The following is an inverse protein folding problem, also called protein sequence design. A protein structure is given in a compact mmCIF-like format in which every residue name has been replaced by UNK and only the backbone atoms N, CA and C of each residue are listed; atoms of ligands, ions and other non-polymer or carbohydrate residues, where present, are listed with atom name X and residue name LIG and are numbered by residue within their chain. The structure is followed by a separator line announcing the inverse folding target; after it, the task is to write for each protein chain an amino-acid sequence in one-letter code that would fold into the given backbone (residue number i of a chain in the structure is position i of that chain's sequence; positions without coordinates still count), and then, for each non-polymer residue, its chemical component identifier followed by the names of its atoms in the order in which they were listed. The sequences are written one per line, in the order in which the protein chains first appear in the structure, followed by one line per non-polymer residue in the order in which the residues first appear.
data_IF_839780982467
#
_entry.id   IF_839780982467
#
_cell.length_a   1.000
_cell.length_b   1.000
_cell.length_c   1.000
_cell.angle_alpha   90.00
_cell.angle_beta   90.00
_cell.angle_gamma   90.00
#
_symmetry.space_group_name_H-M   'P 1'
#
loop_
_entity.id
_entity.type
_entity.pdbx_description
1 polymer ?
#
# COMPACT_ATOMS: atom_id res chain seq x y z
N UNK A 1 -14.63 -10.54 8.00
CA UNK A 1 -15.43 -11.18 6.68
C UNK A 1 -16.23 -12.12 7.01
N UNK A 2 -16.51 -13.23 7.08
CA UNK A 2 -17.58 -14.13 6.81
C UNK A 2 -18.44 -14.01 7.77
N UNK A 3 -18.44 -13.17 8.98
CA UNK A 3 -19.09 -13.23 9.91
C UNK A 3 -20.08 -11.52 9.74
N UNK A 4 -19.80 -10.96 8.80
CA UNK A 4 -20.27 -9.95 8.31
C UNK A 4 -20.89 -9.94 6.92
N UNK A 5 -20.24 -10.65 6.37
CA UNK A 5 -20.72 -10.70 4.86
C UNK A 5 -20.54 -11.82 4.17
N UNK A 6 -20.84 -13.12 4.57
CA UNK A 6 -20.60 -14.64 4.93
C UNK A 6 -21.45 -15.41 3.66
N UNK A 7 -22.93 -14.44 3.29
CA UNK A 7 -23.81 -14.64 2.49
C UNK A 7 -23.30 -14.41 0.65
N UNK A 8 -21.86 -13.46 0.41
CA UNK A 8 -21.50 -13.56 -0.63
C UNK A 8 -20.49 -14.25 -0.99
N UNK A 9 -20.20 -15.27 0.04
CA UNK A 9 -19.47 -16.59 -0.92
C UNK A 9 -20.21 -17.97 -0.35
N UNK A 10 -20.75 -17.99 0.40
CA UNK A 10 -21.82 -19.20 0.64
C UNK A 10 -23.29 -19.13 0.48
N UNK A 11 -23.94 -19.92 0.22
CA UNK A 11 -25.87 -20.05 0.27
C UNK A 11 -25.73 -20.45 1.41
N UNK A 12 -26.52 -19.26 2.40
CA UNK A 12 -27.26 -19.95 3.84
C UNK A 12 -28.09 -21.19 3.32
N UNK A 13 -28.46 -21.98 4.72
CA UNK A 13 -29.18 -22.96 3.91
C UNK A 13 -30.94 -22.25 4.39
N UNK A 14 -31.35 -22.95 3.11
CA UNK A 14 -33.19 -22.03 2.88
C UNK A 14 -32.86 -20.67 2.29
N UNK A 15 -31.57 -19.99 1.88
CA UNK A 15 -31.68 -19.21 1.35
C UNK A 15 -31.99 -19.19 -0.33
N UNK A 16 -32.88 -18.26 -0.67
CA UNK A 16 -32.45 -18.62 -2.52
C UNK A 16 -31.85 -17.81 -3.04
N UNK A 17 -30.82 -16.95 -2.45
CA UNK A 17 -30.12 -16.12 -3.23
C UNK A 17 -28.30 -17.14 -3.14
N UNK A 18 -28.23 -17.31 -4.23
CA UNK A 18 -26.44 -17.99 -4.65
C UNK A 18 -25.52 -17.06 -4.01
N UNK A 19 -24.38 -17.52 -3.77
CA UNK A 19 -23.38 -16.97 -3.61
C UNK A 19 -22.82 -15.96 -4.96
N UNK A 20 -21.96 -14.75 -4.62
CA UNK A 20 -21.76 -14.19 -5.79
C UNK A 20 -20.60 -13.79 -6.29
N UNK A 21 -19.71 -14.05 -5.25
CA UNK A 21 -18.41 -14.08 -4.94
C UNK A 21 -17.28 -15.45 -4.70
N UNK A 22 -16.29 -15.34 -5.55
CA UNK A 22 -15.30 -16.44 -5.04
C UNK A 22 -14.44 -15.85 -4.83
N UNK A 23 -13.68 -16.31 -3.68
CA UNK A 23 -13.00 -16.37 -2.60
C UNK A 23 -11.64 -16.24 -3.13
N UNK A 24 -10.57 -15.62 -3.65
CA UNK A 24 -9.23 -15.75 -4.00
C UNK A 24 -8.55 -14.98 -2.41
N UNK A 25 -7.75 -16.40 -1.91
CA UNK A 25 -6.82 -16.03 -0.59
C UNK A 25 -5.34 -15.48 -1.30
N UNK A 26 -4.89 -14.55 -0.77
CA UNK A 26 -3.64 -13.90 -1.13
C UNK A 26 -2.37 -14.80 -0.41
N UNK A 27 -1.40 -15.98 -1.18
CA UNK A 27 -0.84 -16.56 -0.26
C UNK A 27 0.54 -16.33 -0.36
N UNK A 28 1.17 -16.13 -1.50
CA UNK A 28 2.05 -15.48 -2.29
C UNK A 28 2.02 -14.84 -3.34
N UNK A 29 2.29 -14.50 -4.12
CA UNK A 29 2.67 -13.96 -5.68
C UNK A 29 1.30 -14.07 -6.26
N UNK A 30 1.05 -12.59 -6.62
CA UNK A 30 -0.61 -12.71 -7.88
C UNK A 30 -0.02 -12.88 -9.27
N UNK A 31 -0.38 -13.50 -10.16
CA UNK A 31 0.43 -13.04 -11.35
C UNK A 31 -1.17 -12.77 -12.22
N UNK A 32 -1.35 -11.95 -12.78
CA UNK A 32 -2.42 -11.63 -13.88
C UNK A 32 -1.98 -11.58 -15.41
N UNK A 33 -2.00 -12.25 -15.69
CA UNK A 33 -2.23 -12.65 -17.55
C UNK A 33 -2.69 -11.92 -18.41
N UNK A 34 -1.68 -11.05 -19.53
CA UNK A 34 -2.75 -10.77 -20.52
C UNK A 34 -1.90 -9.93 -21.16
N UNK A 35 -1.98 -9.60 -22.32
CA UNK A 35 -1.51 -9.32 -24.03
C UNK A 35 -0.50 -8.50 -23.59
N UNK A 36 -0.25 -7.53 -22.95
CA UNK A 36 0.73 -7.23 -22.01
C UNK A 36 1.55 -7.55 -21.60
N UNK A 37 1.52 -8.74 -21.34
CA UNK A 37 2.30 -9.10 -20.39
C UNK A 37 2.24 -9.51 -19.31
N UNK A 38 2.53 -10.63 -18.62
CA UNK A 38 2.39 -10.84 -17.27
C UNK A 38 2.64 -9.83 -15.91
N UNK A 39 1.92 -9.44 -15.19
CA UNK A 39 2.23 -8.76 -13.71
C UNK A 39 1.72 -9.72 -13.11
N UNK A 40 3.20 -8.95 -11.64
CA UNK A 40 3.37 -10.50 -10.73
C UNK A 40 3.22 -9.11 -9.50
N UNK A 41 2.13 -9.21 -8.91
CA UNK A 41 1.91 -8.53 -7.63
C UNK A 41 2.67 -9.43 -6.33
N UNK A 42 4.06 -9.12 -5.59
CA UNK A 42 4.53 -9.45 -4.45
C UNK A 42 3.85 -9.04 -3.13
N UNK A 43 3.18 -9.87 -2.47
CA UNK A 43 2.88 -9.31 -0.91
C UNK A 43 3.94 -9.16 -0.52
N UNK A 44 3.85 -7.51 0.28
CA UNK A 44 4.86 -6.97 1.59
C UNK A 44 3.75 -7.29 2.81
N UNK A 45 4.11 -7.89 3.92
CA UNK A 45 2.89 -7.80 5.26
C UNK A 45 4.09 -7.11 5.78
N UNK A 46 2.92 -5.78 6.31
CA UNK A 46 3.38 -5.16 6.80
C UNK A 46 2.58 -4.89 8.55
N UNK A 47 2.96 -4.14 9.45
CA UNK A 47 2.24 -3.61 10.56
C UNK A 47 0.97 -2.65 10.59
N UNK A 48 -0.03 -2.83 11.02
CA UNK A 48 -0.67 -1.72 11.12
C UNK A 48 -1.68 -1.62 12.41
N UNK A 49 -1.08 -0.99 13.45
CA UNK A 49 -1.22 -1.37 14.61
C UNK A 49 -1.11 -3.12 15.36
N UNK A 50 -2.50 -3.18 15.32
CA UNK A 50 -3.18 -4.89 16.36
C UNK A 50 -3.31 -5.63 15.17
N UNK A 51 -3.03 -5.58 13.92
CA UNK A 51 -3.21 -6.07 12.38
C UNK A 51 -2.21 -5.91 11.51
N UNK A 52 -1.91 -7.04 10.76
CA UNK A 52 -1.01 -7.09 9.78
C UNK A 52 -1.87 -6.49 8.34
N UNK A 53 -1.44 -5.70 7.65
CA UNK A 53 -1.81 -5.57 6.77
C UNK A 53 -0.96 -5.69 5.09
N UNK A 54 -1.34 -5.76 4.06
CA UNK A 54 -0.72 -6.21 2.82
C UNK A 54 -0.35 -4.60 1.65
N UNK A 55 1.28 -4.70 1.82
CA UNK A 55 1.44 -3.90 0.57
C UNK A 55 1.30 -4.78 -0.59
N UNK A 56 1.85 -4.40 -1.82
CA UNK A 56 2.74 -4.74 -2.80
C UNK A 56 3.56 -4.65 -3.29
N UNK A 57 4.88 -5.06 -4.12
CA UNK A 57 5.81 -4.70 -4.80
C UNK A 57 5.11 -5.46 -6.34
N UNK A 58 5.27 -4.74 -7.59
CA UNK A 58 5.43 -4.66 -8.75
C UNK A 58 6.69 -4.56 -9.29
N UNK A 59 7.67 -5.17 -9.69
CA UNK A 59 8.71 -4.60 -10.80
C UNK A 59 9.45 -4.18 -9.84
N UNK A 60 10.04 -2.73 -9.81
CA UNK A 60 10.72 -1.76 -9.62
C UNK A 60 9.57 -0.49 -8.66
N UNK A 61 8.34 -1.63 -8.66
CA UNK A 61 7.43 -0.46 -8.12
C UNK A 61 6.84 -0.67 -6.15
N UNK A 62 6.29 0.01 -5.23
CA UNK A 62 5.85 -0.58 -4.13
C UNK A 62 4.86 0.72 -3.84
N UNK A 63 3.58 -0.24 -3.07
CA UNK A 63 2.28 0.09 -2.36
C UNK A 63 1.89 0.21 -1.05
N UNK A 64 1.65 0.62 -0.47
CA UNK A 64 2.11 0.96 1.00
C UNK A 64 0.99 1.40 1.84
N UNK A 65 -0.24 1.74 1.90
CA UNK A 65 -1.01 2.92 1.90
C UNK A 65 -1.37 2.81 3.50
N UNK A 66 -1.50 1.95 4.47
CA UNK A 66 -1.83 1.50 5.54
C UNK A 66 -0.67 1.14 5.84
N UNK A 67 0.32 1.84 6.81
CA UNK A 67 1.13 0.89 7.59
C UNK A 67 1.75 1.97 8.86
N UNK A 68 1.57 1.15 9.47
CA UNK A 68 2.46 1.77 11.47
C UNK A 68 3.50 1.31 11.43
N UNK A 69 4.36 0.40 11.05
CA UNK A 69 5.74 0.09 11.17
C UNK A 69 6.16 -1.12 9.84
N UNK A 70 7.22 -1.22 9.56
CA UNK A 70 7.98 -1.86 8.60
C UNK A 70 8.93 -3.23 8.55
N UNK A 71 8.11 -4.40 8.94
CA UNK A 71 8.82 -5.40 9.90
C UNK A 71 10.15 -5.51 9.27
N UNK A 72 11.17 -6.33 9.24
CA UNK A 72 12.85 -6.17 9.06
C UNK A 72 12.73 -7.49 8.14
N UNK A 73 12.01 -8.32 8.14
CA UNK A 73 11.36 -8.95 6.88
C UNK A 73 10.92 -8.42 5.34
N UNK A 74 10.43 -7.08 5.47
CA UNK A 74 9.77 -6.24 4.95
C UNK A 74 10.90 -5.26 3.98
N UNK A 75 11.80 -5.32 4.64
CA UNK A 75 13.05 -3.81 4.33
C UNK A 75 13.79 -4.99 2.85
N UNK A 76 13.98 -6.22 2.50
CA UNK A 76 14.67 -6.83 1.41
C UNK A 76 13.73 -6.34 0.34
N UNK A 77 12.22 -6.07 0.15
CA UNK A 77 11.39 -5.80 -1.01
C UNK A 77 11.40 -4.20 -0.74
N UNK A 78 11.63 -3.74 -0.30
CA UNK A 78 11.79 -1.42 -0.72
C UNK A 78 13.01 -1.38 -1.13
N UNK A 79 13.72 -2.45 -1.56
CA UNK A 79 15.43 -2.09 -1.71
C UNK A 79 14.94 -1.82 -3.47
N UNK A 80 15.83 -0.96 -4.20
CA UNK A 80 15.88 -0.63 -5.90
C UNK A 80 14.47 -0.24 -6.25
N UNK A 81 13.84 0.67 -5.81
CA UNK A 81 12.43 0.78 -6.09
C UNK A 81 12.70 2.03 -6.93
N UNK A 82 11.93 2.22 -8.37
CA UNK A 82 11.87 3.50 -8.79
C UNK A 82 11.15 4.59 -8.23
N UNK A 83 9.27 3.76 -8.09
CA UNK A 83 8.71 4.48 -7.00
C UNK A 83 7.69 3.56 -6.22
N UNK A 84 7.83 4.68 -4.74
CA UNK A 84 7.18 4.07 -3.42
C UNK A 84 6.26 4.76 -3.18
N UNK A 85 4.98 4.40 -3.19
CA UNK A 85 3.68 5.17 -2.66
C UNK A 85 3.68 4.63 -1.05
N UNK A 86 3.25 5.19 -0.37
CA UNK A 86 3.88 5.30 1.00
C UNK A 86 2.68 5.74 1.85
N UNK A 87 2.27 5.35 3.09
CA UNK A 87 1.30 5.93 3.91
C UNK A 87 2.25 7.17 4.85
N UNK A 88 1.98 8.31 4.54
CA UNK A 88 1.75 9.38 5.79
C UNK A 88 0.28 10.08 6.11
N UNK A 89 0.29 9.38 7.60
CA UNK A 89 -1.20 9.77 7.76
C UNK A 89 -1.18 11.31 7.86
N UNK A 90 -0.16 11.77 9.20
CA UNK A 90 -0.22 13.13 9.64
C UNK A 90 0.80 13.39 10.10
N UNK A 91 1.38 14.93 11.18
CA UNK A 91 2.42 14.83 11.83
C UNK A 91 2.75 14.28 12.82
N UNK A 92 1.33 14.26 13.85
CA UNK A 92 1.67 13.33 15.07
C UNK A 92 1.72 12.03 15.11
N UNK A 93 2.40 11.18 15.97
CA UNK A 93 2.62 9.94 16.24
C UNK A 93 1.03 8.99 16.18
N UNK A 94 0.64 8.11 15.20
CA UNK A 94 -0.75 7.24 15.18
C UNK A 94 0.01 6.03 15.19
N UNK A 95 -1.24 5.22 16.20
CA UNK A 95 -1.03 4.22 16.80
C UNK A 95 -1.20 3.08 15.46
N UNK A 96 -1.86 3.46 14.77
CA UNK A 96 -2.11 2.51 13.33
C UNK A 96 -1.85 2.79 11.77
N UNK A 97 -1.12 4.11 11.91
CA UNK A 97 -0.48 4.33 10.63
C UNK A 97 1.07 5.37 11.08
N UNK A 98 1.61 5.35 9.93
CA UNK A 98 3.31 5.98 9.71
C UNK A 98 2.66 7.77 9.80
N UNK A 99 3.62 8.53 10.76
CA UNK A 99 3.57 10.27 10.62
C UNK A 99 4.61 10.59 9.82
N UNK A 100 4.19 11.54 9.72
CA UNK A 100 5.23 12.14 8.29
C UNK A 100 6.47 12.06 8.12
N UNK A 101 7.50 12.08 9.33
CA UNK A 101 8.79 11.80 10.40
C UNK A 101 9.29 10.62 10.07
N UNK A 102 8.17 9.40 10.47
CA UNK A 102 8.91 8.03 10.40
C UNK A 102 8.88 8.04 9.12
N UNK A 103 7.93 8.37 8.25
CA UNK A 103 7.42 7.79 6.95
C UNK A 103 8.84 8.63 5.41
N UNK A 104 9.43 9.39 6.30
CA UNK A 104 10.49 10.39 5.90
C UNK A 104 11.68 9.84 6.01
N UNK A 105 12.20 9.26 7.16
CA UNK A 105 13.03 8.23 7.35
C UNK A 105 13.28 7.15 6.97
N UNK A 106 11.96 6.57 6.74
CA UNK A 106 11.64 5.49 5.63
C UNK A 106 12.43 5.18 4.18
N UNK A 107 11.71 6.95 3.92
CA UNK A 107 12.26 6.91 2.29
C UNK A 107 13.73 7.04 2.12
N UNK A 108 14.44 7.79 3.49
CA UNK A 108 16.03 8.13 3.38
C UNK A 108 16.46 6.40 3.36
N UNK A 109 16.30 5.81 4.05
CA UNK A 109 16.34 4.34 4.78
C UNK A 109 16.41 3.80 3.12
N UNK A 110 15.25 3.71 2.29
CA UNK A 110 15.34 3.16 1.00
C UNK A 110 15.64 3.65 -0.31
N UNK A 111 16.02 4.86 0.04
CA UNK A 111 16.18 5.52 -0.83
C UNK A 111 15.59 5.34 -2.55
N UNK A 112 14.34 5.41 -2.57
CA UNK A 112 13.81 5.18 -3.90
C UNK A 112 13.79 6.08 -4.54
N UNK A 113 13.91 6.11 -6.36
CA UNK A 113 14.21 7.28 -6.90
C UNK A 113 13.09 8.59 -6.81
N UNK A 114 11.48 8.07 -6.90
CA UNK A 114 10.42 8.77 -6.33
C UNK A 114 9.62 7.75 -5.12
N UNK A 115 9.39 8.70 -4.52
CA UNK A 115 8.01 8.71 -3.07
C UNK A 115 7.17 9.28 -3.11
N UNK A 116 6.13 8.90 -2.87
CA UNK A 116 4.30 9.02 -3.57
C UNK A 116 4.19 8.65 -1.96
N UNK A 117 3.58 10.28 -1.17
CA UNK A 117 2.96 10.29 0.08
C UNK A 117 1.19 10.07 -0.39
N UNK A 118 1.12 9.00 0.54
CA UNK A 118 -0.28 8.88 0.52
C UNK A 118 -1.33 8.25 1.69
N UNK A 119 -2.45 8.23 1.93
CA UNK A 119 -3.68 8.15 3.14
C UNK A 119 -3.60 9.21 3.89
N UNK A 120 -3.09 10.92 3.21
CA UNK A 120 -3.11 11.79 4.02
C UNK A 120 -4.20 12.39 5.11
N UNK A 121 -3.92 12.51 5.93
CA UNK A 121 -5.46 13.47 6.74
C UNK A 121 -5.15 15.01 6.47
N UNK A 122 -5.86 15.84 7.12
CA UNK A 122 -6.21 17.27 6.51
C UNK A 122 -5.38 17.99 7.04
N UNK A 123 -3.91 17.98 8.00
CA UNK A 123 -3.29 18.28 8.72
C UNK A 123 -2.12 18.39 8.03
N UNK A 124 -2.10 17.82 6.77
CA UNK A 124 -0.97 17.43 5.65
C UNK A 124 -1.61 18.58 4.37
N UNK A 125 -1.15 19.26 4.49
CA UNK A 125 -1.68 20.64 2.91
C UNK A 125 -0.43 19.82 2.15
N UNK A 126 -0.95 19.86 0.87
CA UNK A 126 -0.41 19.55 -0.28
C UNK A 126 0.87 20.46 -0.61
N UNK A 127 0.39 21.79 -1.09
CA UNK A 127 1.59 23.13 -1.03
C UNK A 127 2.53 23.16 -0.51
N UNK A 128 2.28 23.05 0.80
CA UNK A 128 3.15 22.76 2.22
C UNK A 128 3.99 21.60 2.25
N UNK A 129 3.79 20.65 1.84
CA UNK A 129 4.17 19.31 1.76
C UNK A 129 5.15 19.30 0.85
N UNK A 130 5.10 19.81 -0.19
CA UNK A 130 5.72 19.87 -1.55
C UNK A 130 6.91 20.94 -1.13
N UNK A 131 6.36 21.80 -0.53
CA UNK A 131 7.90 22.92 -0.38
C UNK A 131 8.69 22.81 1.10
N UNK A 132 8.36 21.71 1.69
CA UNK A 132 9.06 20.96 2.88
C UNK A 132 9.63 19.66 2.59
N UNK A 133 9.20 18.77 1.98
CA UNK A 133 9.65 17.68 1.14
C UNK A 133 10.93 17.63 0.66
N UNK A 134 12.04 17.14 0.47
CA UNK A 134 12.67 16.72 -0.51
C UNK A 134 12.58 16.34 -1.87
N UNK A 135 12.96 16.84 -2.66
CA UNK A 135 12.85 16.81 -4.31
C UNK A 135 12.35 15.52 -4.60
N UNK A 136 12.90 14.27 -4.21
CA UNK A 136 12.60 13.11 -4.82
C UNK A 136 11.35 12.44 -3.47
N UNK A 137 10.30 13.63 -3.19
CA UNK A 137 9.34 12.95 -2.25
C UNK A 137 7.97 13.98 -2.82
N UNK A 138 7.42 13.81 -3.12
CA UNK A 138 5.45 14.28 -3.73
C UNK A 138 5.11 13.79 -3.26
N UNK A 139 3.85 14.79 -2.36
CA UNK A 139 2.13 14.29 -1.94
C UNK A 139 1.27 13.82 -3.23
N UNK A 140 0.85 12.70 -2.78
CA UNK A 140 -0.30 11.98 -4.13
C UNK A 140 -1.67 13.07 -3.62
N UNK A 141 -2.15 13.42 -5.09
CA UNK A 141 -3.77 13.56 -5.27
C UNK A 141 -4.50 12.73 -6.02
N UNK A 142 -5.79 12.73 -5.45
CA UNK A 142 -7.07 12.43 -6.56
C UNK A 142 -6.80 12.66 -8.03
N UNK A 143 -6.64 10.95 -8.83
CA UNK A 143 -6.33 11.46 -9.81
C UNK A 143 -4.84 11.32 -10.99
N UNK A 144 -3.96 11.28 -9.64
CA UNK A 144 -2.42 11.01 -10.10
C UNK A 144 -2.00 10.29 -11.06
N UNK A 145 -1.35 10.39 -11.74
CA UNK A 145 -0.78 9.28 -12.63
C UNK A 145 0.82 9.05 -12.99
N UNK A 146 1.15 7.97 -12.60
CA UNK A 146 2.16 7.20 -12.66
C UNK A 146 2.96 6.44 -13.49
N UNK A 147 3.90 6.62 -14.60
CA UNK A 147 4.32 5.73 -14.74
C UNK A 147 5.77 5.04 -14.54
N UNK A 148 5.71 3.80 -14.90
CA UNK A 148 7.14 3.27 -14.17
C UNK A 148 7.82 2.63 -15.71
N UNK A 149 8.96 2.67 -15.82
CA UNK A 149 9.41 1.67 -16.94
C UNK A 149 9.76 0.08 -16.53
N UNK A 150 9.00 -0.68 -17.25
CA UNK A 150 9.43 -1.72 -17.42
C UNK A 150 9.94 -2.80 -18.37
#
# INVERSE_FOLDING_TARGET
LYSGFGYAFTQPEGSPYPPILEMHTIKGNVNVDGEGGRITFQPIRVSHGSIDALGFRIGEFAYLPDVAEINDDAWANLEGLDIWVVDALRRDPHPTHAHLERTLGWIERAAPRRAILTNMHIDLDYDTLTAETPDNVEPAYDGMRLTISG
#
